data_IF_144990182595
#
_entry.id   IF_144990182595
#
_cell.length_a   1.000
_cell.length_b   1.000
_cell.length_c   1.000
_cell.angle_alpha   90.00
_cell.angle_beta   90.00
_cell.angle_gamma   90.00
#
_symmetry.space_group_name_H-M   'P 1'
#
loop_
_entity.id
_entity.type
_entity.pdbx_description
1 polymer ?
#
# COMPACT_ATOMS: atom_id res chain seq x y z
N UNK A 1 18.36 3.77 -34.54
CA UNK A 1 17.08 4.17 -34.13
C UNK A 1 16.21 2.43 -33.98
N UNK A 2 16.52 2.26 -33.12
CA UNK A 2 15.76 0.34 -32.69
C UNK A 2 15.60 0.61 -31.25
N UNK A 3 14.02 0.50 -31.05
CA UNK A 3 13.73 0.48 -29.82
C UNK A 3 13.83 -0.76 -29.08
N UNK A 4 14.70 -0.80 -27.86
CA UNK A 4 14.62 -1.92 -27.15
C UNK A 4 15.87 -1.36 -26.21
N UNK A 5 15.28 -1.20 -24.85
CA UNK A 5 14.85 -2.04 -23.95
C UNK A 5 13.71 -1.71 -22.93
N UNK A 6 12.80 -1.58 -23.41
CA UNK A 6 11.37 -1.95 -22.47
C UNK A 6 11.31 -3.44 -21.80
N UNK A 7 12.90 -3.28 -21.09
CA UNK A 7 12.31 -4.73 -20.18
C UNK A 7 10.92 -3.68 -19.33
N UNK A 8 10.29 -4.98 -19.95
CA UNK A 8 8.23 -5.21 -19.18
C UNK A 8 9.25 -6.17 -18.57
N UNK A 9 9.98 -6.02 -16.95
CA UNK A 9 10.03 -6.13 -15.87
C UNK A 9 8.49 -6.27 -16.03
N UNK A 10 7.81 -7.77 -16.03
CA UNK A 10 6.37 -8.37 -15.45
C UNK A 10 5.80 -7.55 -14.38
N UNK A 11 5.03 -6.79 -14.22
CA UNK A 11 4.38 -6.27 -12.77
C UNK A 11 5.03 -7.44 -11.49
N UNK A 12 5.47 -7.73 -10.72
CA UNK A 12 5.81 -8.83 -9.66
C UNK A 12 4.46 -9.19 -9.37
N UNK A 13 4.02 -10.20 -9.65
CA UNK A 13 2.49 -10.40 -9.13
C UNK A 13 1.71 -10.14 -8.20
N UNK A 14 0.93 -9.04 -8.42
CA UNK A 14 0.68 -8.48 -7.12
C UNK A 14 0.12 -9.14 -6.32
N UNK A 15 0.53 -9.58 -4.84
CA UNK A 15 -0.05 -10.70 -3.74
C UNK A 15 -1.43 -9.56 -3.20
N UNK A 16 -2.40 -9.63 -4.03
CA UNK A 16 -3.69 -8.92 -3.36
C UNK A 16 -4.26 -10.10 -2.37
N UNK A 17 -4.20 -9.16 -0.92
CA UNK A 17 -4.90 -9.59 0.37
C UNK A 17 -6.21 -8.70 0.69
N UNK A 18 -7.07 -9.49 1.24
CA UNK A 18 -8.42 -9.09 1.58
C UNK A 18 -8.71 -8.26 3.38
N UNK A 19 -8.40 -7.44 3.38
CA UNK A 19 -8.45 -6.70 4.91
C UNK A 19 -9.34 -7.69 5.88
N UNK A 20 -9.14 -7.97 6.96
CA UNK A 20 -10.23 -9.08 7.61
C UNK A 20 -10.83 -7.77 8.45
N UNK A 21 -12.17 -8.15 9.57
CA UNK A 21 -13.15 -7.26 9.88
C UNK A 21 -12.45 -6.72 10.90
N UNK A 22 -11.35 -6.61 11.32
CA UNK A 22 -10.54 -5.95 12.69
C UNK A 22 -9.52 -5.41 11.71
N UNK A 23 -9.56 -5.05 10.65
CA UNK A 23 -8.91 -4.25 9.74
C UNK A 23 -7.02 -4.68 9.27
N UNK A 24 -7.02 -5.89 9.43
CA UNK A 24 -5.75 -6.68 9.41
C UNK A 24 -5.56 -7.57 7.99
N UNK A 25 -4.52 -7.64 7.35
CA UNK A 25 -4.06 -8.58 6.47
C UNK A 25 -3.33 -9.55 7.05
N UNK A 26 -3.50 -10.69 6.48
CA UNK A 26 -2.47 -12.09 7.04
C UNK A 26 -1.22 -11.94 5.86
N UNK A 27 0.12 -11.59 5.94
CA UNK A 27 1.45 -11.68 5.67
C UNK A 27 2.35 -12.68 6.67
N UNK A 28 3.26 -13.36 5.18
CA UNK A 28 4.57 -13.53 5.92
C UNK A 28 4.24 -14.37 7.55
N UNK A 29 2.89 -14.70 7.88
CA UNK A 29 2.65 -16.04 8.87
C UNK A 29 2.58 -14.88 10.12
N UNK A 30 2.03 -13.89 9.87
CA UNK A 30 2.16 -12.73 10.96
C UNK A 30 0.93 -11.71 9.88
N UNK A 31 0.41 -11.02 10.94
CA UNK A 31 -0.64 -9.86 10.80
C UNK A 31 -0.47 -8.29 10.68
N UNK A 32 -0.24 -7.68 9.66
CA UNK A 32 -0.49 -6.48 9.36
C UNK A 32 -1.92 -5.55 9.49
N UNK A 33 -1.73 -4.21 10.72
CA UNK A 33 -2.95 -3.30 10.77
C UNK A 33 -3.01 -2.59 9.88
N UNK A 34 -3.52 -2.47 8.70
CA UNK A 34 -4.13 -1.45 7.82
C UNK A 34 -5.33 -0.42 7.75
N UNK A 35 -6.56 -0.97 8.25
CA UNK A 35 -7.86 0.24 8.99
C UNK A 35 -8.81 -0.88 9.02
N UNK A 36 -9.12 -0.58 9.76
CA UNK A 36 -10.94 -1.48 10.29
C UNK A 36 -11.62 -0.45 9.15
N UNK A 37 -11.51 0.62 8.25
CA UNK A 37 -12.54 1.04 7.70
C UNK A 37 -12.45 0.11 5.87
N UNK A 38 -11.31 -0.58 5.66
CA UNK A 38 -11.64 -0.87 4.56
C UNK A 38 -11.57 -2.75 4.51
N UNK A 39 -12.44 -3.06 6.35
CA UNK A 39 -12.74 -4.38 6.24
C UNK A 39 -13.33 -5.03 5.11
N UNK A 40 -12.86 -6.38 4.74
CA UNK A 40 -13.65 -6.83 3.69
C UNK A 40 -12.81 -6.80 1.87
N UNK A 41 -12.52 -5.47 1.93
CA UNK A 41 -11.57 -5.12 0.60
C UNK A 41 -10.21 -5.38 0.33
N UNK A 42 -10.02 -5.88 -0.96
CA UNK A 42 -8.95 -6.15 -1.38
C UNK A 42 -7.69 -4.96 -1.26
N UNK A 43 -6.32 -5.48 -0.94
CA UNK A 43 -5.40 -4.12 -1.14
C UNK A 43 -4.19 -5.12 -1.78
N UNK A 44 -3.81 -4.59 -2.36
CA UNK A 44 -2.26 -5.23 -3.36
C UNK A 44 -0.70 -4.81 -2.49
N UNK A 45 -0.36 -5.41 -2.59
CA UNK A 45 1.40 -5.95 -2.08
C UNK A 45 1.98 -5.95 -3.31
N UNK A 46 2.90 -5.05 -3.49
CA UNK A 46 3.85 -5.02 -5.00
C UNK A 46 4.97 -4.80 -4.23
N UNK A 47 5.94 -5.48 -4.69
CA UNK A 47 7.33 -5.39 -4.16
C UNK A 47 8.09 -4.91 -5.09
N UNK A 48 8.58 -3.51 -5.02
CA UNK A 48 9.82 -2.55 -5.86
C UNK A 48 10.85 -3.43 -5.81
N UNK A 49 11.72 -2.85 -6.94
CA UNK A 49 13.18 -2.98 -7.52
C UNK A 49 13.93 -3.11 -5.97
N UNK A 50 13.67 -2.71 -4.84
CA UNK A 50 15.10 -2.66 -3.79
C UNK A 50 14.37 -3.34 -2.75
N UNK A 51 13.69 -4.64 -3.16
CA UNK A 51 13.09 -5.38 -2.42
C UNK A 51 11.48 -4.98 -1.32
N UNK A 52 11.19 -3.40 -1.29
CA UNK A 52 10.30 -3.48 -0.33
C UNK A 52 9.11 -3.29 -1.02
N UNK A 53 8.11 -3.85 -0.22
CA UNK A 53 6.87 -3.95 -0.31
C UNK A 53 5.70 -2.77 0.01
N UNK A 54 5.14 -2.46 -1.48
CA UNK A 54 4.28 -1.21 -0.97
C UNK A 54 3.06 -2.42 -1.28
N UNK A 55 1.94 -1.44 -0.05
CA UNK A 55 0.96 -1.57 -0.21
C UNK A 55 -0.11 -0.45 -0.48
N UNK A 56 -1.16 -0.74 -1.45
CA UNK A 56 -2.18 -0.23 -1.86
C UNK A 56 -3.68 -0.62 -2.33
N UNK A 57 -4.53 0.20 -1.69
CA UNK A 57 -6.07 0.65 -2.28
C UNK A 57 -6.63 0.80 -3.14
N UNK A 58 -6.87 -0.23 -4.41
CA UNK A 58 -6.86 1.09 -5.51
C UNK A 58 -5.66 1.64 -6.17
N UNK A 59 -5.88 2.50 -6.81
CA UNK A 59 -4.40 3.75 -6.89
C UNK A 59 -4.06 4.58 -5.77
N UNK A 60 -5.01 4.39 -4.22
CA UNK A 60 -4.34 5.20 -3.52
C UNK A 60 -3.12 3.95 -2.60
N UNK A 61 -2.45 4.84 -2.73
CA UNK A 61 -1.05 4.20 -1.43
C UNK A 61 -1.08 4.38 -0.23
N UNK A 62 -1.13 3.12 0.15
CA UNK A 62 -1.29 2.82 1.67
C UNK A 62 -0.39 3.29 2.51
N UNK A 63 1.25 2.63 1.92
CA UNK A 63 2.62 2.79 2.60
C UNK A 63 3.15 1.57 2.90
N UNK A 64 4.78 1.13 3.30
CA UNK A 64 5.43 0.69 3.29
C UNK A 64 5.27 -0.89 4.16
N UNK A 65 5.43 -1.97 3.90
CA UNK A 65 5.57 -3.20 4.64
C UNK A 65 6.87 -3.33 5.21
N UNK A 66 6.74 -3.02 6.67
CA UNK A 66 7.47 -3.79 7.59
C UNK A 66 7.83 -4.60 7.61
N UNK A 67 8.53 -5.36 6.98
CA UNK A 67 8.63 -7.46 7.36
C UNK A 67 9.32 -7.70 8.21
N UNK A 68 10.04 -6.68 9.35
CA UNK A 68 10.95 -7.23 10.34
C UNK A 68 10.12 -6.94 11.43
N UNK A 69 9.36 -5.88 11.25
CA UNK A 69 8.58 -5.58 12.75
C UNK A 69 6.78 -6.11 12.30
N UNK A 70 6.66 -6.74 11.11
CA UNK A 70 5.21 -6.97 10.57
C UNK A 70 4.41 -5.60 11.17
N UNK A 71 4.66 -4.59 10.64
CA UNK A 71 3.72 -2.97 10.09
C UNK A 71 3.71 -2.42 9.41
N UNK A 72 2.76 -1.58 8.86
CA UNK A 72 2.43 -1.04 7.92
C UNK A 72 3.34 0.91 7.97
N UNK A 73 4.39 1.09 7.51
CA UNK A 73 4.54 2.12 7.07
C UNK A 73 4.16 3.36 6.61
N UNK A 74 3.34 3.83 7.19
CA UNK A 74 2.40 4.96 6.60
C UNK A 74 3.79 5.69 5.99
N UNK A 75 3.47 5.89 4.39
CA UNK A 75 4.19 7.36 3.96
C UNK A 75 2.87 8.19 4.05
N UNK A 76 3.25 9.32 5.10
CA UNK A 76 2.72 10.23 5.39
C UNK A 76 1.88 10.77 4.13
N UNK A 77 0.85 10.89 3.68
CA UNK A 77 0.34 11.92 2.60
C UNK A 77 0.51 12.91 3.84
N UNK A 78 1.40 14.06 2.31
CA UNK A 78 1.46 15.15 2.85
C UNK A 78 -0.13 15.89 3.87
N UNK A 79 0.29 16.63 4.68
CA UNK A 79 -1.20 17.06 5.44
C UNK A 79 -1.84 17.36 4.39
N UNK A 80 -3.00 16.36 4.31
CA UNK A 80 -4.29 16.89 3.31
C UNK A 80 -5.23 18.24 4.06
N UNK A 81 -4.14 19.08 3.65
CA UNK A 81 -5.10 20.77 4.35
C UNK A 81 -6.14 20.25 3.96
N UNK A 82 -7.21 20.04 5.08
CA UNK A 82 -8.52 20.07 4.88
C UNK A 82 -8.84 20.57 4.16
N UNK A 83 -9.68 20.42 2.71
CA UNK A 83 -10.32 21.37 1.62
C UNK A 83 -11.59 22.07 2.34
N UNK A 84 -11.24 23.06 3.91
CA UNK A 84 -11.83 23.70 4.60
C UNK A 84 -11.29 24.37 5.60
N UNK A 85 -10.42 24.63 5.93
CA UNK A 85 -9.36 25.27 7.17
C UNK A 85 -9.29 26.48 6.79
N UNK A 86 -9.89 27.43 5.53
CA UNK A 86 -9.44 28.55 5.23
C UNK A 86 -10.67 29.15 4.59
N UNK A 87 -11.13 29.72 5.06
CA UNK A 87 -11.79 30.61 4.90
C UNK A 87 -13.14 30.67 5.61
N UNK A 88 -13.12 31.76 6.96
CA UNK A 88 -13.86 32.91 8.03
C UNK A 88 -12.74 33.55 8.14
N UNK A 89 -12.84 35.04 7.70
CA UNK A 89 -12.36 36.07 8.59
C UNK A 89 -13.27 37.34 8.38
#
# INVERSE_FOLDING_TARGET
>A
MAASYMSRKRPAEASVRRVRHNGEIRWNGGFIYVSQALAGEPVAALETEDGQWTLSFHAHPLGIIDTRHMKLIRRSAAPTNPLGAAADA
#
